data_IF_081921415721
#
_entry.id   IF_081921415721
#
_cell.length_a   1.000
_cell.length_b   1.000
_cell.length_c   1.000
_cell.angle_alpha   90.00
_cell.angle_beta   90.00
_cell.angle_gamma   90.00
#
_symmetry.space_group_name_H-M   'P 1'
#
loop_
_entity.id
_entity.type
_entity.pdbx_description
1 polymer ?
#
# COMPACT_ATOMS: atom_id res chain seq x y z
N UNK A 1 16.15 -10.17 4.13
CA UNK A 1 15.33 -10.58 4.03
C UNK A 1 14.16 -10.39 3.37
N UNK A 2 12.75 -11.20 2.86
CA UNK A 2 12.31 -10.83 1.82
C UNK A 2 11.25 -9.71 2.54
N UNK A 3 10.33 -8.79 2.24
CA UNK A 3 9.45 -8.04 2.62
C UNK A 3 7.83 -8.30 2.17
N UNK A 4 8.40 -9.39 1.11
CA UNK A 4 6.91 -10.18 0.26
C UNK A 4 7.09 -11.39 0.22
N UNK A 5 6.07 -12.05 0.70
CA UNK A 5 5.74 -13.55 0.53
C UNK A 5 5.56 -13.91 -1.16
N UNK A 6 5.88 -15.24 -1.51
CA UNK A 6 5.78 -15.27 -3.34
C UNK A 6 4.36 -15.27 -3.99
N UNK A 7 3.43 -15.29 -2.51
CA UNK A 7 1.64 -14.98 -3.26
C UNK A 7 1.55 -13.60 -3.23
N UNK A 8 2.06 -13.13 -2.40
CA UNK A 8 1.61 -11.12 -2.05
C UNK A 8 3.06 -10.85 -3.85
N UNK A 9 3.64 -11.11 -4.14
CA UNK A 9 4.41 -10.89 -5.42
C UNK A 9 3.78 -10.91 -6.14
N UNK A 10 3.37 -12.76 -6.56
CA UNK A 10 2.42 -12.84 -7.86
C UNK A 10 1.22 -12.36 -7.60
N UNK A 11 0.40 -11.91 -6.84
CA UNK A 11 -0.85 -10.68 -6.66
C UNK A 11 -0.36 -9.52 -7.02
N UNK A 12 0.84 -8.71 -6.69
CA UNK A 12 1.73 -7.71 -7.40
C UNK A 12 1.29 -7.30 -8.93
N UNK A 13 2.44 -8.50 -8.78
CA UNK A 13 2.50 -8.66 -10.76
C UNK A 13 1.11 -8.84 -11.62
N UNK A 14 0.29 -9.67 -10.88
CA UNK A 14 -1.14 -9.22 -11.54
C UNK A 14 -1.81 -7.93 -11.68
N UNK A 15 -1.41 -6.94 -10.59
CA UNK A 15 -2.31 -5.72 -10.68
C UNK A 15 -1.56 -4.95 -11.53
N UNK A 16 0.30 -5.35 -11.55
CA UNK A 16 1.13 -4.30 -12.68
C UNK A 16 0.43 -4.89 -14.38
N UNK A 17 0.28 -6.21 -13.99
CA UNK A 17 -0.21 -6.45 -16.02
C UNK A 17 -1.58 -5.90 -15.73
N UNK A 18 -2.43 -5.91 -14.79
CA UNK A 18 -3.80 -4.89 -14.78
C UNK A 18 -3.56 -3.42 -15.34
N UNK A 19 -2.54 -2.89 -14.57
CA UNK A 19 -2.73 -1.45 -15.54
C UNK A 19 -2.19 -0.85 -16.68
N UNK A 20 -0.82 -1.75 -16.92
CA UNK A 20 0.11 -1.84 -18.25
C UNK A 20 -0.97 -2.09 -19.11
N UNK A 21 -2.24 -2.93 -19.24
CA UNK A 21 -2.81 -3.37 -19.84
C UNK A 21 -4.03 -2.10 -20.07
N UNK A 22 -3.85 -0.99 -19.20
CA UNK A 22 -5.42 -0.38 -18.77
C UNK A 22 -6.31 -0.94 -18.76
N UNK A 23 -6.57 -2.00 -17.84
CA UNK A 23 -7.98 -2.39 -17.53
C UNK A 23 -8.33 -1.34 -16.71
N UNK A 24 -9.78 -1.75 -16.52
CA UNK A 24 -10.70 -0.81 -15.84
C UNK A 24 -11.32 -1.55 -14.35
N UNK A 25 -10.60 -3.07 -14.17
CA UNK A 25 -10.05 -3.26 -13.00
C UNK A 25 -10.28 -2.93 -11.88
N UNK A 26 -10.48 -3.11 -10.67
CA UNK A 26 -10.15 -2.28 -9.33
C UNK A 26 -8.94 -2.89 -9.29
N UNK A 27 -7.70 -2.57 -8.54
CA UNK A 27 -6.49 -2.56 -8.07
C UNK A 27 -6.05 -2.29 -7.17
N UNK A 28 -6.52 -3.10 -5.79
CA UNK A 28 -6.21 -3.28 -4.65
C UNK A 28 -4.98 -3.22 -4.06
N UNK A 29 -4.28 -2.71 -3.13
CA UNK A 29 -3.24 -2.89 -2.13
C UNK A 29 -3.08 -4.08 -1.75
N UNK A 30 -2.21 -4.82 -1.63
CA UNK A 30 -2.15 -6.41 -1.54
C UNK A 30 -1.35 -6.38 -0.48
N UNK A 31 -0.20 -5.24 0.24
CA UNK A 31 0.50 -5.38 1.36
C UNK A 31 0.47 -3.87 1.66
N UNK A 32 0.67 -3.79 3.37
CA UNK A 32 0.68 -2.55 3.69
C UNK A 32 2.24 -2.70 4.44
N UNK A 33 3.50 -2.15 3.98
CA UNK A 33 4.70 -2.01 5.11
C UNK A 33 4.60 -0.72 6.00
N UNK A 34 5.42 -1.09 7.17
CA UNK A 34 5.55 0.21 8.11
C UNK A 34 6.71 0.11 8.61
N UNK A 35 7.34 0.82 8.58
CA UNK A 35 8.57 1.43 9.47
C UNK A 35 8.17 2.40 10.77
N UNK A 36 8.61 1.28 11.77
CA UNK A 36 8.25 1.76 13.61
C UNK A 36 9.02 3.24 13.69
N UNK A 37 8.83 4.13 14.42
CA UNK A 37 9.13 5.39 14.94
C UNK A 37 10.27 5.85 14.14
N UNK A 38 10.17 7.15 14.62
CA UNK A 38 11.05 8.50 14.49
C UNK A 38 11.78 8.02 13.26
N UNK A 39 11.57 8.83 11.23
CA UNK A 39 9.88 8.81 11.22
C UNK A 39 9.27 8.01 11.00
N UNK A 40 7.90 7.52 11.87
CA UNK A 40 6.68 6.73 11.22
C UNK A 40 6.83 6.84 9.71
N UNK A 41 6.73 5.56 9.03
CA UNK A 41 6.53 5.53 7.59
C UNK A 41 5.41 4.45 7.28
N UNK A 42 4.76 4.35 5.88
CA UNK A 42 3.72 3.57 5.50
C UNK A 42 3.61 3.34 4.12
N UNK A 43 3.68 1.83 3.42
CA UNK A 43 3.87 1.99 1.88
C UNK A 43 2.54 0.66 1.83
N UNK A 44 1.04 1.25 1.20
CA UNK A 44 0.49 0.30 0.80
C UNK A 44 0.88 -0.07 -0.99
N UNK A 45 1.24 -1.09 -0.74
CA UNK A 45 1.61 -1.61 -2.09
C UNK A 45 0.40 -2.33 -2.98
N UNK A 46 0.21 -1.92 -4.04
CA UNK A 46 -0.75 -2.33 -4.97
C UNK A 46 0.02 -2.95 -6.40
N UNK A 47 1.02 -2.67 -6.80
CA UNK A 47 1.33 -3.89 -7.86
C UNK A 47 3.02 -3.71 -8.16
N UNK A 48 3.75 -4.49 -9.10
CA UNK A 48 4.91 -4.03 -9.53
C UNK A 48 4.95 -4.25 -10.50
N UNK A 49 5.90 -3.53 -11.19
CA UNK A 49 6.45 -3.40 -12.80
C UNK A 49 6.66 -5.61 -12.91
N UNK A 50 5.84 -5.79 -13.63
CA UNK A 50 5.82 -7.48 -14.05
C UNK A 50 7.11 -7.40 -15.06
N UNK A 51 8.23 -6.78 -15.16
CA UNK A 51 9.02 -6.97 -16.23
C UNK A 51 10.49 -6.55 -14.92
N UNK A 52 9.76 -5.58 -13.77
CA UNK A 52 11.01 -5.40 -13.02
C UNK A 52 10.48 -5.61 -11.67
N UNK A 53 10.38 -6.61 -10.94
CA UNK A 53 9.52 -6.58 -9.80
C UNK A 53 9.97 -5.63 -8.75
N UNK A 54 10.79 -5.37 -8.95
CA UNK A 54 11.23 -4.35 -7.89
C UNK A 54 11.02 -2.74 -7.81
N UNK A 55 10.40 -2.31 -8.61
CA UNK A 55 9.46 -1.09 -8.90
C UNK A 55 7.75 -1.23 -8.44
N UNK A 56 7.59 -1.41 -7.23
CA UNK A 56 6.45 -1.31 -6.86
C UNK A 56 5.86 0.25 -6.97
N UNK A 57 4.08 0.36 -6.82
CA UNK A 57 3.22 1.47 -7.28
C UNK A 57 2.57 1.01 -5.77
N UNK A 58 2.53 2.46 -5.43
CA UNK A 58 1.52 2.09 -3.97
C UNK A 58 0.88 2.94 -3.69
N UNK A 59 0.55 3.73 -2.29
CA UNK A 59 0.30 5.00 -1.48
C UNK A 59 1.28 4.89 -0.41
N UNK A 60 2.00 5.62 -0.16
CA UNK A 60 2.72 5.98 0.23
C UNK A 60 2.82 7.14 1.23
N UNK A 61 3.45 6.56 2.65
CA UNK A 61 3.70 8.18 3.64
C UNK A 61 4.82 7.89 4.58
N UNK A 62 5.33 9.04 4.10
CA UNK A 62 6.87 8.86 4.96
C UNK A 62 6.41 10.27 5.98
N UNK A 63 7.50 9.85 7.29
CA UNK A 63 7.40 11.10 7.92
C UNK A 63 6.07 11.42 9.03
N UNK A 64 4.68 10.85 8.85
CA UNK A 64 3.52 11.04 8.71
C UNK A 64 3.18 12.64 7.44
N UNK A 65 3.63 12.92 7.00
CA UNK A 65 3.66 13.85 5.98
C UNK A 65 1.93 12.94 5.16
N UNK A 66 1.44 14.34 4.09
CA UNK A 66 0.61 13.81 3.59
C UNK A 66 0.19 12.19 2.19
N UNK A 67 -0.03 11.15 2.81
CA UNK A 67 -0.27 10.40 2.10
C UNK A 67 -0.40 10.26 0.76
N UNK A 68 0.48 9.82 -0.41
CA UNK A 68 0.91 9.99 -1.95
C UNK A 68 1.21 9.08 -3.03
N UNK A 69 0.54 9.11 -3.86
CA UNK A 69 0.37 7.87 -4.92
C UNK A 69 2.14 7.87 -5.85
N UNK A 70 2.44 6.74 -5.52
CA UNK A 70 4.02 6.88 -6.00
C UNK A 70 3.91 5.59 -6.29
N UNK A 71 5.98 5.51 -7.08
CA UNK A 71 6.51 4.45 -6.64
C UNK A 71 7.86 4.44 -5.87
N UNK A 72 8.22 3.52 -5.19
CA UNK A 72 9.34 3.04 -4.26
C UNK A 72 9.85 1.56 -5.36
N UNK A 73 11.32 1.42 -4.70
CA UNK A 73 12.06 0.17 -4.51
C UNK A 73 11.48 -0.23 -3.81
N UNK A 74 11.44 -2.26 -3.11
CA UNK A 74 11.44 -3.19 -2.52
C UNK A 74 12.49 -3.33 -2.24
N UNK A 75 13.63 -3.38 -2.66
CA UNK A 75 15.10 -3.85 -2.53
C UNK A 75 15.22 -2.52 -1.62
N UNK A 76 14.80 -0.71 -2.09
CA UNK A 76 15.43 0.09 -1.28
C UNK A 76 14.49 -0.49 0.41
N UNK A 77 13.24 -0.57 0.85
CA UNK A 77 12.45 -0.62 1.53
C UNK A 77 13.41 -1.94 2.46
N UNK A 78 13.56 -2.95 1.89
CA UNK A 78 14.55 -4.01 2.72
C UNK A 78 15.98 -3.78 3.40
N UNK A 79 16.54 -2.36 2.70
CA UNK A 79 17.73 -2.20 3.29
C UNK A 79 17.47 -1.01 4.21
N UNK A 80 16.45 -0.10 4.12
CA UNK A 80 15.85 0.92 4.79
C UNK A 80 15.70 0.24 6.16
N UNK A 81 16.57 1.26 7.37
CA UNK A 81 16.86 1.32 8.78
C UNK A 81 16.19 2.78 9.59
N UNK A 82 15.28 2.45 9.97
CA UNK A 82 14.74 3.27 10.82
C UNK A 82 15.65 3.85 12.27
N UNK A 83 14.98 4.10 13.42
CA UNK A 83 15.48 4.36 14.94
C UNK A 83 15.92 3.11 15.37
N UNK A 84 16.87 2.96 15.97
CA UNK A 84 17.74 1.31 16.52
C UNK A 84 17.58 0.25 15.80
N UNK A 85 17.88 0.74 14.54
CA UNK A 85 18.31 -0.11 13.28
C UNK A 85 17.03 -0.84 13.43
N UNK A 86 15.79 -0.80 13.49
CA UNK A 86 14.71 -1.31 12.74
C UNK A 86 14.48 -0.93 11.49
N UNK A 87 14.03 -2.31 10.98
CA UNK A 87 13.89 -2.83 9.25
C UNK A 87 12.05 -2.08 9.22
N UNK A 88 11.95 -2.25 7.74
CA UNK A 88 10.72 -2.01 7.72
C UNK A 88 10.07 -3.45 7.84
N UNK A 89 8.84 -3.82 8.25
CA UNK A 89 7.83 -4.87 8.29
C UNK A 89 6.94 -4.87 7.86
N UNK A 90 5.99 -6.24 7.82
CA UNK A 90 4.92 -6.16 7.06
C UNK A 90 3.58 -6.24 8.11
N UNK A 91 2.91 -5.17 7.73
CA UNK A 91 1.58 -5.13 8.81
C UNK A 91 0.49 -6.36 8.85
N UNK A 92 0.45 -7.52 9.84
CA UNK A 92 -0.30 -8.66 9.38
C UNK A 92 -1.53 -8.20 9.53
N UNK A 93 -2.19 -7.06 10.68
CA UNK A 93 -3.55 -6.82 10.74
C UNK A 93 -3.85 -6.53 9.29
N UNK A 94 -3.59 -6.03 8.45
CA UNK A 94 -3.57 -5.67 6.92
C UNK A 94 -4.19 -6.84 6.64
N UNK A 95 -4.24 -8.09 6.29
CA UNK A 95 -4.39 -9.32 5.54
C UNK A 95 -6.10 -9.40 6.53
N UNK A 96 -6.07 -9.16 7.18
CA UNK A 96 -7.92 -9.12 7.88
C UNK A 96 -8.99 -8.16 7.56
N UNK A 97 -7.77 -7.09 6.18
CA UNK A 97 -8.91 -5.94 6.22
C UNK A 97 -9.77 -5.94 4.99
N UNK A 98 -10.32 -5.02 4.95
CA UNK A 98 -11.18 -4.95 3.55
C UNK A 98 -10.19 -4.17 2.47
N UNK A 99 -9.96 -4.98 1.34
CA UNK A 99 -9.12 -4.07 0.28
C UNK A 99 -9.79 -3.36 -0.78
N UNK A 100 -10.14 -1.68 -0.73
CA UNK A 100 -10.31 -0.61 -1.49
C UNK A 100 -9.86 -1.12 -2.81
N UNK A 101 -10.06 -0.48 -3.60
CA UNK A 101 -9.33 0.02 -5.05
C UNK A 101 -8.07 1.28 -4.50
N UNK A 102 -6.85 1.56 -5.00
CA UNK A 102 -5.86 2.36 -4.03
C UNK A 102 -6.21 3.71 -4.29
N UNK A 103 -6.41 3.96 -5.74
CA UNK A 103 -7.37 5.58 -5.93
C UNK A 103 -8.36 5.66 -4.51
N UNK A 104 -9.03 4.93 -4.07
CA UNK A 104 -10.40 5.14 -3.01
C UNK A 104 -9.69 5.37 -1.80
N UNK A 105 -8.10 4.46 -1.86
CA UNK A 105 -7.72 4.62 0.06
C UNK A 105 -6.54 6.13 -0.29
N UNK A 106 -6.63 6.31 -1.77
CA UNK A 106 -5.48 7.76 -2.24
C UNK A 106 -6.56 9.14 -1.62
N UNK A 107 -7.96 8.73 -1.81
CA UNK A 107 -9.15 9.72 -1.53
C UNK A 107 -8.70 10.14 -0.19
N UNK A 108 -9.44 8.94 0.60
CA UNK A 108 -9.43 9.05 2.07
C UNK A 108 -8.64 9.49 2.82
N UNK A 109 -6.90 9.16 2.51
CA UNK A 109 -6.29 9.58 2.92
C UNK A 109 -5.91 11.11 2.68
N UNK A 110 -6.10 11.46 1.13
CA UNK A 110 -6.09 13.09 1.12
C UNK A 110 -6.51 13.41 2.33
N UNK A 111 -8.03 13.04 2.79
CA UNK A 111 -9.08 13.88 3.56
C UNK A 111 -8.66 13.94 5.23
N UNK A 112 -8.35 12.35 5.03
CA UNK A 112 -7.93 12.23 6.27
C UNK A 112 -6.39 12.42 6.90
N UNK A 113 -5.73 13.01 5.97
CA UNK A 113 -3.91 13.23 6.31
C UNK A 113 -3.39 11.68 6.72
N UNK A 114 -3.98 10.86 6.44
CA UNK A 114 -3.13 9.25 6.79
C UNK A 114 -3.54 8.49 5.91
N UNK A 115 -2.92 7.11 6.25
CA UNK A 115 -3.57 5.84 5.92
C UNK A 115 -4.69 5.26 6.47
N UNK A 116 -5.33 5.47 5.98
CA UNK A 116 -6.67 4.90 6.77
C UNK A 116 -6.96 2.83 6.21
N UNK A 117 -7.14 1.95 7.58
CA UNK A 117 -7.41 0.90 7.43
C UNK A 117 -8.58 0.74 7.86
N UNK A 118 -9.33 -0.11 6.78
CA UNK A 118 -11.05 -1.05 6.84
C UNK A 118 -10.99 -2.28 7.16
N UNK A 119 -11.70 -2.55 8.31
CA UNK A 119 -12.02 -3.51 8.91
C UNK A 119 -13.13 -3.75 8.75
N UNK A 120 -14.22 -5.05 8.90
CA UNK A 120 -15.34 -5.07 8.14
C UNK A 120 -16.43 -5.17 8.73
N UNK A 121 -16.04 -4.24 9.89
CA UNK A 121 -17.05 -4.11 11.07
C UNK A 121 -17.23 -2.36 11.33
N UNK A 122 -16.55 -1.65 10.70
CA UNK A 122 -16.44 0.10 11.17
C UNK A 122 -16.47 1.31 9.87
N UNK A 123 -17.08 0.32 8.76
CA UNK A 123 -17.32 1.77 7.52
C UNK A 123 -18.41 1.30 6.99
N UNK A 124 -19.56 2.36 7.35
CA UNK A 124 -20.82 1.79 6.04
C UNK A 124 -20.60 2.18 4.72
N UNK A 125 -21.67 1.38 3.76
CA UNK A 125 -21.62 1.58 2.38
C UNK A 125 -21.74 3.50 2.32
N UNK A 126 -22.40 4.06 3.22
CA UNK A 126 -22.82 5.73 3.16
C UNK A 126 -21.61 6.34 3.18
N UNK A 127 -20.51 5.82 3.83
CA UNK A 127 -19.48 6.65 4.26
C UNK A 127 -18.44 6.65 2.62
N UNK A 128 -18.55 5.32 2.54
CA UNK A 128 -17.91 4.65 0.96
C UNK A 128 -18.46 5.46 -0.18
N UNK A 129 -19.57 6.09 -0.49
CA UNK A 129 -20.18 6.81 -1.04
C UNK A 129 -19.37 8.35 -1.81
N UNK A 130 -19.33 8.84 -0.46
CA UNK A 130 -18.88 10.35 -0.24
C UNK A 130 -17.43 10.25 -1.16
N UNK A 131 -16.54 9.20 -1.59
CA UNK A 131 -15.64 9.05 -1.69
C UNK A 131 -15.44 8.76 -3.42
N UNK A 132 -16.51 8.34 -3.85
CA UNK A 132 -17.06 7.42 -5.07
C UNK A 132 -16.92 8.54 -6.13
N UNK A 133 -17.06 9.87 -5.99
CA UNK A 133 -17.19 10.84 -6.85
C UNK A 133 -15.73 10.98 -7.81
#
# INVERSE_FOLDING_TARGET
MSLLSKDQLAKLIENGKKIENGSDETVPPIVLLRLPNNPPSAWFLASVDPLNHDKAFGLIEIAGDRPELGYVSIKELEDLRGYKNQGVYHDVLYESADRLDINLYARMAKDYGQITLRFTERVTKEDLLKFKS
#
